data_IF_255459018313
#
_entry.id   IF_255459018313
#
_cell.length_a   1.000
_cell.length_b   1.000
_cell.length_c   1.000
_cell.angle_alpha   90.00
_cell.angle_beta   90.00
_cell.angle_gamma   90.00
#
_symmetry.space_group_name_H-M   'P 1'
#
loop_
_entity.id
_entity.type
_entity.pdbx_description
1 polymer ?
#
# COMPACT_ATOMS: atom_id res chain seq x y z
N UNK A 1 -42.68 2.37 25.05
CA UNK A 1 -41.83 0.88 24.63
C UNK A 1 -40.77 -0.18 25.40
N UNK A 2 -41.05 -0.73 26.09
CA UNK A 2 -40.69 -1.51 26.95
C UNK A 2 -39.93 -2.73 26.38
N UNK A 3 -38.55 -2.70 25.99
CA UNK A 3 -37.51 -3.81 26.13
C UNK A 3 -36.72 -3.97 27.58
N UNK A 4 -37.14 -4.62 28.47
CA UNK A 4 -36.98 -6.06 28.66
C UNK A 4 -35.55 -6.65 28.75
N UNK A 5 -34.80 -6.56 29.88
CA UNK A 5 -33.48 -7.04 29.80
C UNK A 5 -34.55 -8.41 30.27
N UNK A 6 -33.70 -9.58 29.66
CA UNK A 6 -33.43 -11.12 29.78
C UNK A 6 -32.75 -11.53 30.22
N UNK A 7 -31.92 -11.94 31.35
CA UNK A 7 -30.56 -12.96 31.69
C UNK A 7 -30.15 -13.85 30.82
N UNK A 8 -30.18 -14.14 29.88
CA UNK A 8 -29.37 -15.59 29.19
C UNK A 8 -28.27 -16.55 30.19
N UNK A 9 -28.85 -16.96 31.46
CA UNK A 9 -27.82 -18.06 31.77
C UNK A 9 -26.62 -18.55 31.44
N UNK A 10 -26.13 -18.65 32.78
CA UNK A 10 -25.09 -18.98 33.60
C UNK A 10 -25.04 -20.54 33.17
N UNK A 11 -24.62 -21.08 32.35
CA UNK A 11 -24.37 -22.66 32.03
C UNK A 11 -22.74 -22.74 32.38
N UNK A 12 -22.46 -23.19 33.63
CA UNK A 12 -21.54 -23.99 34.10
C UNK A 12 -20.96 -24.50 32.97
N UNK A 13 -19.33 -24.06 32.42
CA UNK A 13 -17.98 -24.44 32.13
C UNK A 13 -17.30 -24.71 32.32
N UNK A 14 -16.32 -25.55 32.84
CA UNK A 14 -15.28 -25.71 33.45
C UNK A 14 -14.03 -25.29 32.75
N UNK A 15 -12.94 -24.44 33.73
CA UNK A 15 -12.06 -23.80 33.45
C UNK A 15 -11.22 -24.17 32.26
N UNK A 16 -11.34 -23.65 31.02
CA UNK A 16 -11.01 -23.85 29.41
C UNK A 16 -11.34 -22.68 28.98
N UNK A 17 -9.95 -22.05 28.45
CA UNK A 17 -10.64 -20.76 28.08
C UNK A 17 -10.53 -20.75 26.48
N UNK A 18 -11.85 -20.24 25.80
CA UNK A 18 -12.23 -19.86 24.70
C UNK A 18 -12.04 -18.94 24.41
N UNK A 19 -10.65 -18.36 23.97
CA UNK A 19 -10.16 -17.21 23.13
C UNK A 19 -11.28 -16.80 21.50
N UNK A 20 -12.02 -16.31 21.94
CA UNK A 20 -12.78 -15.49 20.79
C UNK A 20 -12.03 -14.78 20.42
N UNK A 21 -11.24 -14.82 19.47
CA UNK A 21 -10.30 -14.19 18.68
C UNK A 21 -10.89 -13.23 18.04
N UNK A 22 -11.07 -11.86 18.33
CA UNK A 22 -11.68 -11.34 17.82
C UNK A 22 -10.46 -10.60 16.50
N UNK A 23 -11.21 -11.17 15.34
CA UNK A 23 -10.99 -10.58 13.99
C UNK A 23 -10.58 -9.51 14.02
N UNK A 24 -9.39 -8.39 14.66
CA UNK A 24 -9.04 -7.64 14.34
C UNK A 24 -7.79 -7.45 13.52
N UNK A 25 -7.82 -6.78 12.46
CA UNK A 25 -7.24 -6.29 11.53
C UNK A 25 -5.81 -6.06 12.11
N UNK A 26 -4.39 -6.97 11.76
CA UNK A 26 -3.02 -6.84 12.33
C UNK A 26 -3.10 -5.31 12.27
N UNK A 27 -3.41 -4.41 11.09
CA UNK A 27 -3.33 -3.02 10.38
C UNK A 27 -3.55 -2.44 11.86
N UNK A 28 -4.30 -2.47 12.49
CA UNK A 28 -5.37 -1.59 13.46
C UNK A 28 -4.34 -1.52 15.26
N UNK A 29 -4.21 -2.80 15.55
CA UNK A 29 -3.40 -3.35 16.47
C UNK A 29 -2.08 -4.00 17.07
N UNK A 30 -1.36 -3.67 15.47
CA UNK A 30 -0.14 -4.37 15.84
C UNK A 30 0.75 -3.07 15.98
N UNK A 31 2.29 -2.94 15.99
CA UNK A 31 3.25 -1.60 16.37
C UNK A 31 3.56 -1.21 14.68
N UNK A 32 3.43 -1.50 14.03
CA UNK A 32 3.06 -0.78 12.41
C UNK A 32 4.88 -0.87 12.03
N UNK A 33 5.29 -1.81 12.22
CA UNK A 33 6.91 -1.92 12.04
C UNK A 33 6.62 -1.87 10.38
N UNK A 34 5.64 -2.24 9.92
CA UNK A 34 5.80 -2.52 8.46
C UNK A 34 5.82 -0.57 7.86
N UNK A 35 5.30 0.01 8.12
CA UNK A 35 5.37 1.54 8.26
C UNK A 35 6.32 2.05 8.26
N UNK A 36 7.24 1.60 9.38
CA UNK A 36 8.37 1.75 10.62
C UNK A 36 9.85 1.91 9.38
N UNK A 37 9.45 0.44 8.96
CA UNK A 37 11.18 0.16 8.29
C UNK A 37 11.58 -0.09 6.66
N UNK A 38 9.94 0.07 5.91
CA UNK A 38 9.97 -0.47 4.38
C UNK A 38 9.97 1.06 4.04
N UNK A 39 10.70 1.23 3.03
CA UNK A 39 10.42 2.10 1.87
C UNK A 39 9.67 1.84 0.87
N UNK A 40 8.65 2.35 0.72
CA UNK A 40 7.31 2.21 -0.13
C UNK A 40 7.30 2.81 -1.15
N UNK A 41 7.28 1.68 -2.41
CA UNK A 41 7.70 2.32 -3.67
C UNK A 41 6.31 2.26 -3.93
N UNK A 42 5.55 3.06 -4.97
CA UNK A 42 4.42 3.41 -5.58
C UNK A 42 4.45 3.40 -7.00
N UNK A 43 2.93 2.85 -7.72
CA UNK A 43 2.57 3.15 -9.58
C UNK A 43 2.06 4.52 -9.26
N UNK A 44 1.98 4.37 -10.64
CA UNK A 44 0.66 5.47 -11.09
C UNK A 44 -0.51 5.39 -10.30
N UNK A 45 -1.42 4.18 -9.95
CA UNK A 45 -2.97 4.10 -9.93
C UNK A 45 -2.43 4.27 -7.90
N UNK A 46 -1.76 4.01 -7.27
CA UNK A 46 -1.20 4.64 -5.73
C UNK A 46 -1.29 6.29 -5.69
N UNK A 47 -0.42 6.98 -6.61
CA UNK A 47 0.03 7.96 -6.84
C UNK A 47 -1.43 8.66 -7.00
N UNK A 48 -2.72 7.91 -7.98
CA UNK A 48 -3.27 8.69 -8.52
C UNK A 48 -4.54 9.04 -6.95
N UNK A 49 -4.57 7.55 -6.29
CA UNK A 49 -5.44 7.44 -5.75
C UNK A 49 -5.39 7.89 -4.37
N UNK A 50 -4.03 8.13 -4.02
CA UNK A 50 -3.64 9.14 -2.63
C UNK A 50 -4.29 10.29 -2.89
N UNK A 51 -3.58 11.43 -4.19
CA UNK A 51 -3.98 12.34 -4.28
C UNK A 51 -5.10 12.88 -4.44
N UNK A 52 -6.09 12.05 -5.05
CA UNK A 52 -7.97 11.75 -5.11
C UNK A 52 -8.69 11.88 -3.63
N UNK A 53 -7.46 11.01 -2.89
CA UNK A 53 -8.62 10.83 -2.04
C UNK A 53 -8.33 12.14 -0.43
N UNK A 54 -6.84 12.63 -0.49
CA UNK A 54 -6.36 13.35 0.27
C UNK A 54 -6.11 14.95 -0.32
N UNK A 55 -7.13 15.03 -1.56
CA UNK A 55 -6.47 16.64 -1.91
C UNK A 55 -5.45 17.24 -1.89
N UNK A 56 -4.22 16.69 -1.95
CA UNK A 56 -3.02 16.58 -2.22
C UNK A 56 -2.12 16.23 -3.17
N UNK A 57 -1.32 17.53 -3.67
CA UNK A 57 -0.14 17.20 -5.09
C UNK A 57 0.86 15.93 -4.40
N UNK A 58 1.11 14.89 -5.48
CA UNK A 58 1.88 14.52 -5.83
C UNK A 58 3.61 14.65 -4.48
N UNK A 59 4.32 15.75 -5.12
CA UNK A 59 4.94 16.31 -4.15
C UNK A 59 4.93 16.17 -2.66
N UNK A 60 3.37 16.38 -2.04
CA UNK A 60 3.25 16.59 -0.37
C UNK A 60 3.88 15.24 0.11
N UNK A 61 3.62 13.97 -0.53
CA UNK A 61 3.92 12.56 -0.17
C UNK A 61 4.65 12.25 -0.54
N UNK A 62 5.79 12.14 -2.04
CA UNK A 62 6.62 11.12 -3.04
C UNK A 62 8.13 12.23 -2.65
N UNK A 63 8.90 11.36 -2.06
CA UNK A 63 10.05 11.37 -2.22
C UNK A 63 10.77 10.34 -3.69
N UNK A 64 11.98 11.23 -3.92
CA UNK A 64 12.82 10.28 -5.24
C UNK A 64 14.04 9.34 -4.36
N UNK A 65 14.14 8.47 -5.20
CA UNK A 65 15.10 7.30 -5.08
C UNK A 65 15.64 6.96 -6.48
N UNK A 66 17.10 7.03 -6.16
CA UNK A 66 17.80 6.37 -7.61
C UNK A 66 17.23 5.14 -8.10
N UNK A 67 17.06 5.08 -9.84
CA UNK A 67 16.26 3.96 -10.13
C UNK A 67 16.55 2.28 -9.61
N UNK A 68 15.90 1.33 -9.13
CA UNK A 68 16.39 0.17 -9.01
C UNK A 68 16.66 -0.55 -10.12
N UNK A 69 15.80 -0.49 -11.33
CA UNK A 69 16.28 -0.84 -12.57
C UNK A 69 16.07 -0.11 -13.40
N UNK A 70 17.82 0.25 -14.02
CA UNK A 70 17.98 1.69 -15.06
C UNK A 70 17.08 1.04 -16.07
N UNK A 71 16.38 0.27 -16.84
CA UNK A 71 15.48 0.03 -17.68
C UNK A 71 13.91 0.40 -17.63
N UNK A 72 13.46 1.06 -16.39
CA UNK A 72 12.68 1.11 -15.83
C UNK A 72 12.68 2.54 -15.12
N UNK A 73 13.67 2.94 -14.75
CA UNK A 73 13.94 4.81 -14.08
C UNK A 73 13.31 5.64 -15.07
N UNK A 74 12.55 6.46 -14.19
CA UNK A 74 11.72 7.46 -14.47
C UNK A 74 13.07 8.61 -15.15
N UNK A 75 13.47 9.24 -16.36
CA UNK A 75 13.87 9.94 -16.80
C UNK A 75 13.63 11.38 -16.59
N UNK A 76 13.95 12.12 -15.55
CA UNK A 76 13.27 13.43 -15.58
C UNK A 76 14.77 14.29 -15.27
N UNK A 77 14.80 15.81 -14.67
CA UNK A 77 16.12 16.54 -14.44
C UNK A 77 16.54 15.98 -13.66
N UNK A 78 15.72 15.92 -12.40
CA UNK A 78 16.19 15.38 -11.15
C UNK A 78 17.41 14.10 -11.13
N UNK A 79 17.43 13.31 -12.17
CA UNK A 79 18.25 12.07 -12.61
C UNK A 79 17.07 10.67 -13.40
N UNK A 80 17.94 9.53 -13.19
CA UNK A 80 17.48 8.51 -13.37
C UNK A 80 16.27 8.11 -12.01
N UNK A 81 15.51 8.07 -11.54
CA UNK A 81 14.35 7.82 -10.12
C UNK A 81 13.19 6.92 -10.83
N UNK A 82 12.98 6.56 -9.43
CA UNK A 82 12.03 5.76 -8.75
C UNK A 82 11.34 6.96 -7.76
N UNK A 83 9.64 6.58 -7.48
CA UNK A 83 9.01 7.52 -6.68
C UNK A 83 8.88 6.04 -5.53
N UNK A 84 8.82 6.84 -4.66
CA UNK A 84 8.45 6.24 -3.08
C UNK A 84 7.81 7.37 -2.08
N UNK A 85 6.92 6.69 -1.00
CA UNK A 85 6.41 7.53 0.21
C UNK A 85 7.49 7.99 0.84
N UNK A 86 6.89 9.40 1.00
CA UNK A 86 8.19 10.31 2.38
C UNK A 86 7.99 8.98 3.59
N UNK A 87 9.33 9.26 4.28
CA UNK A 87 9.39 9.31 5.79
C UNK A 87 9.10 10.77 6.33
N UNK A 88 8.72 10.71 7.43
CA UNK A 88 8.24 11.26 8.69
C UNK A 88 8.41 10.84 9.69
N UNK A 89 9.39 11.45 10.53
CA UNK A 89 9.66 11.10 11.94
C UNK A 89 9.47 9.41 12.34
N UNK A 90 10.95 8.81 11.57
CA UNK A 90 10.84 7.44 11.59
C UNK A 90 10.15 6.45 11.23
N UNK A 91 8.79 6.94 10.46
CA UNK A 91 8.12 5.87 9.69
C UNK A 91 7.29 6.58 8.52
N UNK A 92 6.82 6.10 7.69
CA UNK A 92 5.70 6.54 6.30
C UNK A 92 5.02 7.54 6.82
N UNK A 93 5.06 8.42 5.56
CA UNK A 93 4.11 10.10 5.86
C UNK A 93 2.92 9.93 6.66
N UNK A 94 2.62 8.63 6.02
CA UNK A 94 0.95 8.42 6.37
C UNK A 94 1.06 7.57 7.88
N UNK A 95 2.16 7.41 8.45
CA UNK A 95 1.81 6.81 10.15
C UNK A 95 1.83 8.01 11.08
N UNK A 96 0.30 7.65 11.60
CA UNK A 96 0.48 8.50 13.09
C UNK A 96 0.23 8.05 14.32
N UNK A 97 0.48 8.56 14.40
CA UNK A 97 0.82 8.02 16.18
C UNK A 97 -0.23 8.91 17.36
N UNK A 98 -0.82 8.25 18.07
CA UNK A 98 -1.85 8.52 19.48
C UNK A 98 -2.01 7.86 20.12
N UNK A 99 -1.53 8.54 21.59
CA UNK A 99 -1.75 7.50 22.94
C UNK A 99 -1.32 6.31 22.52
N UNK A 100 0.55 6.23 22.13
CA UNK A 100 0.92 5.02 21.99
C UNK A 100 0.43 3.58 20.74
N UNK A 101 -0.67 4.45 20.33
CA UNK A 101 -1.08 3.47 19.17
C UNK A 101 -0.82 3.89 17.63
N UNK A 102 -0.51 3.09 16.91
CA UNK A 102 0.03 3.58 15.97
C UNK A 102 -0.79 3.14 14.29
N UNK A 103 -1.52 4.37 13.40
CA UNK A 103 -2.63 3.63 12.58
C UNK A 103 -2.02 4.59 10.94
N UNK A 104 -1.93 3.79 10.01
CA UNK A 104 -2.51 4.17 8.82
C UNK A 104 -3.38 5.22 8.54
N UNK A 105 -3.00 6.50 8.61
CA UNK A 105 -4.04 7.38 7.90
C UNK A 105 -5.13 7.50 6.68
N UNK A 106 -4.47 6.56 5.54
CA UNK A 106 -4.88 6.06 4.27
C UNK A 106 -5.00 4.50 4.06
N UNK A 107 -5.62 4.32 5.78
CA UNK A 107 -5.78 2.79 5.31
C UNK A 107 -6.83 2.17 4.07
N UNK A 108 -8.07 2.83 3.88
CA UNK A 108 -8.72 2.61 3.34
C UNK A 108 -8.23 2.61 1.97
N UNK A 109 -7.33 3.44 1.37
CA UNK A 109 -6.98 3.43 0.22
C UNK A 109 -5.33 3.96 0.27
N UNK A 110 -4.93 2.84 1.15
CA UNK A 110 -3.48 2.28 0.85
C UNK A 110 -3.16 2.00 -0.72
N UNK A 111 -1.73 1.96 -0.56
CA UNK A 111 -0.75 1.72 -1.47
C UNK A 111 -1.05 0.16 -2.24
N UNK A 112 -0.85 -0.36 -3.05
CA UNK A 112 -1.30 -2.16 -3.55
C UNK A 112 -0.04 -2.88 -2.81
N UNK A 113 0.74 -2.61 -2.56
CA UNK A 113 2.29 -2.97 -2.24
C UNK A 113 1.55 -3.42 -0.24
N UNK A 114 0.90 -1.98 0.09
CA UNK A 114 0.76 -2.44 1.97
C UNK A 114 -1.04 -3.04 1.79
N UNK A 115 -1.40 -3.19 0.54
CA UNK A 115 -2.76 -3.57 0.96
C UNK A 115 -2.22 -5.41 0.83
N UNK A 116 -1.24 -5.70 0.00
CA UNK A 116 -0.66 -6.49 -0.44
C UNK A 116 0.45 -7.82 0.88
N UNK A 117 0.90 -6.48 1.53
CA UNK A 117 1.90 -7.12 2.73
C UNK A 117 0.95 -7.96 3.57
N UNK A 118 1.78 -9.18 3.78
CA UNK A 118 3.08 -9.40 4.17
C UNK A 118 3.49 -10.35 2.94
N UNK A 119 2.68 -10.06 1.68
CA UNK A 119 2.84 -10.92 0.67
C UNK A 119 3.51 -10.20 -0.16
N UNK A 120 3.74 -10.85 -1.31
CA UNK A 120 4.50 -10.40 -2.65
C UNK A 120 4.07 -11.62 -4.04
N UNK A 121 4.09 -10.97 -5.57
CA UNK A 121 4.35 -11.85 -6.64
C UNK A 121 6.48 -11.93 -6.56
N UNK A 122 6.41 -13.77 -6.55
CA UNK A 122 7.84 -14.30 -6.67
C UNK A 122 7.48 -14.99 -7.68
N UNK A 123 8.41 -15.62 -8.78
CA UNK A 123 8.11 -15.99 -10.37
C UNK A 123 6.78 -16.46 -10.55
N UNK A 124 5.59 -15.46 -10.42
CA UNK A 124 4.40 -15.51 -11.08
C UNK A 124 3.15 -16.24 -9.87
N UNK A 125 3.77 -16.49 -8.42
CA UNK A 125 3.59 -17.62 -7.72
C UNK A 125 3.37 -16.61 -6.15
N UNK A 126 1.82 -16.16 -5.43
CA UNK A 126 2.03 -15.41 -4.41
C UNK A 126 3.27 -16.46 -3.34
N UNK A 127 3.98 -15.52 -2.57
CA UNK A 127 4.78 -16.19 -1.27
C UNK A 127 4.88 -15.16 -0.59
N UNK A 128 4.75 -15.60 1.14
CA UNK A 128 4.81 -14.54 2.02
C UNK A 128 6.49 -14.28 2.21
N UNK A 129 6.00 -12.60 2.24
CA UNK A 129 7.75 -12.58 2.06
C UNK A 129 8.34 -13.31 3.57
N UNK A 130 9.59 -13.67 3.38
CA UNK A 130 10.56 -14.36 4.58
C UNK A 130 10.79 -12.95 5.26
N UNK A 131 10.93 -11.78 5.38
CA UNK A 131 11.40 -10.71 5.84
C UNK A 131 9.84 -9.69 7.37
N UNK A 132 9.29 -10.80 6.87
CA UNK A 132 7.41 -10.14 7.22
C UNK A 132 8.18 -9.23 8.75
N UNK A 133 7.91 -8.78 9.00
CA UNK A 133 7.61 -7.88 10.43
C UNK A 133 6.37 -7.87 11.21
N UNK A 134 5.03 -8.56 10.26
CA UNK A 134 3.70 -8.74 10.37
C UNK A 134 3.98 -10.30 11.43
N UNK A 135 3.49 -10.02 13.12
CA UNK A 135 3.53 -11.05 14.02
C UNK A 135 2.47 -11.95 14.01
N UNK A 136 1.52 -12.18 12.68
CA UNK A 136 0.61 -13.12 12.43
C UNK A 136 1.22 -14.23 11.74
N UNK A 137 0.88 -15.32 11.70
CA UNK A 137 0.93 -16.07 11.28
C UNK A 137 -0.50 -16.80 10.45
N UNK A 138 -0.07 -16.35 8.81
CA UNK A 138 -1.35 -16.22 7.75
C UNK A 138 -1.23 -17.75 7.33
N UNK A 139 -2.52 -18.08 7.07
CA UNK A 139 -2.47 -19.58 6.40
C UNK A 139 -2.54 -19.05 4.61
N UNK A 140 -1.23 -19.34 4.12
CA UNK A 140 -1.20 -18.72 2.97
C UNK A 140 -2.12 -19.08 2.07
N UNK A 141 -2.70 -20.30 1.78
CA UNK A 141 -3.79 -21.13 0.31
C UNK A 141 -5.08 -19.77 0.95
N UNK A 142 -5.22 -19.80 2.39
CA UNK A 142 -6.99 -18.79 2.82
C UNK A 142 -6.51 -17.47 1.91
N UNK A 143 -5.37 -16.72 2.30
CA UNK A 143 -4.92 -15.29 2.25
C UNK A 143 -5.02 -15.12 0.76
N UNK A 144 -3.86 -16.16 -0.08
CA UNK A 144 -3.69 -16.39 -1.56
C UNK A 144 -5.06 -16.08 -2.20
N UNK A 145 -6.66 -16.72 -2.06
CA UNK A 145 -7.87 -16.62 -2.00
C UNK A 145 -8.64 -15.23 -2.23
N UNK A 146 -7.97 -14.67 -0.88
CA UNK A 146 -8.69 -13.59 -0.22
C UNK A 146 -7.96 -12.35 -1.40
N UNK A 147 -6.48 -12.53 -1.79
CA UNK A 147 -5.84 -11.41 -2.06
C UNK A 147 -5.70 -11.78 -3.59
N UNK A 148 -6.34 -12.50 -4.44
CA UNK A 148 -5.67 -12.90 -5.67
C UNK A 148 -6.35 -11.90 -6.50
N UNK A 149 -7.78 -11.13 -6.33
CA UNK A 149 -7.94 -10.33 -7.18
C UNK A 149 -7.25 -9.12 -6.91
N UNK A 150 -6.57 -8.62 -5.51
CA UNK A 150 -5.88 -7.47 -5.19
C UNK A 150 -4.57 -7.55 -5.82
N UNK A 151 -3.94 -8.92 -5.86
CA UNK A 151 -2.79 -8.64 -6.24
C UNK A 151 -2.71 -9.29 -8.29
N UNK A 152 -3.30 -9.59 -8.35
CA UNK A 152 -3.79 -9.36 -9.80
C UNK A 152 -3.76 -7.33 -10.43
N UNK A 153 -4.89 -6.82 -9.47
CA UNK A 153 -5.07 -5.68 -9.97
C UNK A 153 -3.57 -4.68 -9.90
N UNK A 154 -3.00 -4.69 -8.64
CA UNK A 154 -1.93 -4.51 -8.51
C UNK A 154 -0.81 -5.07 -9.22
N UNK A 155 -0.54 -5.96 -9.87
CA UNK A 155 0.19 -6.32 -11.36
C UNK A 155 0.25 -5.66 -12.14
N UNK A 156 -1.24 -5.56 -12.52
CA UNK A 156 -1.75 -5.02 -13.26
C UNK A 156 -1.18 -3.15 -13.74
N UNK A 157 -1.26 -2.27 -12.34
CA UNK A 157 -1.16 -1.34 -11.86
C UNK A 157 0.18 -0.76 -12.36
N UNK A 158 1.15 -1.60 -11.79
CA UNK A 158 2.09 -2.28 -12.49
C UNK A 158 3.25 -2.23 -13.95
N UNK A 159 2.02 -2.82 -14.44
CA UNK A 159 2.57 -3.13 -15.70
C UNK A 159 1.73 -1.77 -16.65
N UNK A 160 1.43 -1.69 -16.22
CA UNK A 160 0.53 -0.03 -16.79
C UNK A 160 1.46 1.12 -16.60
N UNK A 161 2.14 1.23 -15.01
CA UNK A 161 3.35 1.95 -14.95
C UNK A 161 3.97 1.98 -15.67
N UNK A 162 4.94 0.72 -15.88
CA UNK A 162 6.24 0.31 -16.21
C UNK A 162 5.38 1.26 -17.84
N UNK A 163 5.02 0.61 -18.40
CA UNK A 163 4.29 1.16 -19.49
C UNK A 163 4.41 3.20 -20.01
N UNK A 164 3.92 3.46 -18.97
CA UNK A 164 3.70 5.06 -18.77
C UNK A 164 5.54 5.54 -18.90
N UNK A 165 6.21 4.84 -17.56
CA UNK A 165 7.52 5.06 -17.94
C UNK A 165 8.68 5.29 -19.13
N UNK A 166 8.30 3.90 -19.66
CA UNK A 166 8.72 3.92 -21.30
C UNK A 166 8.26 5.04 -21.90
N UNK A 167 6.75 5.18 -22.13
CA UNK A 167 6.38 6.27 -22.85
C UNK A 167 6.89 7.53 -22.78
N UNK A 168 7.28 7.48 -21.28
CA UNK A 168 7.67 8.91 -21.35
C UNK A 168 9.05 9.24 -21.46
N UNK A 169 9.74 8.10 -21.35
CA UNK A 169 11.55 8.01 -21.79
C UNK A 169 11.63 8.16 -23.12
N UNK A 170 10.93 7.47 -24.02
CA UNK A 170 10.68 7.91 -25.55
C UNK A 170 10.22 8.77 -26.06
N UNK A 171 9.18 9.70 -25.25
CA UNK A 171 9.06 11.36 -26.11
C UNK A 171 9.74 12.49 -25.31
N UNK A 172 10.39 12.09 -24.22
CA UNK A 172 11.22 12.65 -23.52
C UNK A 172 13.07 13.34 -23.57
N UNK A 173 13.46 12.93 -24.87
CA UNK A 173 14.78 13.28 -24.85
C UNK A 173 15.54 14.07 -24.10
N UNK A 174 14.66 15.16 -24.13
CA UNK A 174 15.34 16.38 -23.15
C UNK A 174 14.72 16.58 -22.10
N UNK A 175 15.39 16.15 -20.74
CA UNK A 175 15.06 15.88 -19.44
C UNK A 175 13.63 17.10 -18.93
N UNK A 176 12.51 16.92 -19.06
CA UNK A 176 11.34 17.44 -18.31
C UNK A 176 11.44 17.38 -16.85
N UNK A 177 11.34 18.24 -16.00
CA UNK A 177 11.64 18.18 -14.80
C UNK A 177 10.28 17.26 -13.88
N UNK A 178 10.65 16.53 -12.77
CA UNK A 178 9.83 15.80 -12.18
C UNK A 178 7.86 15.78 -12.27
N UNK A 179 7.62 17.15 -11.85
CA UNK A 179 6.11 17.41 -12.04
C UNK A 179 5.46 17.56 -13.41
N UNK A 180 6.55 17.59 -14.54
CA UNK A 180 5.67 17.40 -15.84
C UNK A 180 5.88 15.84 -16.31
N UNK A 181 6.02 14.75 -15.46
CA UNK A 181 6.29 13.59 -15.49
C UNK A 181 4.54 13.22 -14.44
N UNK A 182 4.50 13.58 -13.62
CA UNK A 182 3.67 13.52 -12.09
C UNK A 182 2.49 13.42 -12.62
N UNK A 183 2.18 15.21 -14.05
CA UNK A 183 0.72 15.53 -14.50
C UNK A 183 0.81 14.86 -15.70
N UNK A 184 2.00 14.12 -16.58
CA UNK A 184 1.89 13.64 -17.66
C UNK A 184 1.20 11.43 -16.96
N UNK A 185 1.25 11.36 -15.91
CA UNK A 185 0.98 9.98 -15.38
C UNK A 185 -0.38 9.96 -14.77
N UNK A 186 -0.74 11.28 -14.10
CA UNK A 186 -2.43 11.59 -13.65
C UNK A 186 -2.99 11.58 -14.75
N UNK A 187 -2.91 12.30 -15.57
CA UNK A 187 -3.97 12.88 -16.69
C UNK A 187 -3.75 11.18 -17.55
N UNK A 188 -2.56 10.42 -17.05
CA UNK A 188 -3.03 8.89 -18.19
C UNK A 188 -3.79 8.05 -17.23
N UNK A 189 -3.34 8.12 -15.70
CA UNK A 189 -4.54 7.19 -14.82
C UNK A 189 -6.20 7.87 -14.95
N UNK A 190 -6.54 9.29 -14.67
CA UNK A 190 -7.80 9.64 -14.93
C UNK A 190 -8.19 9.24 -16.60
N UNK A 191 -7.71 9.28 -17.64
CA UNK A 191 -7.74 8.60 -18.80
C UNK A 191 -8.62 7.36 -18.68
N UNK A 192 -7.62 6.50 -18.11
CA UNK A 192 -7.99 4.48 -18.16
C UNK A 192 -9.04 4.80 -17.25
N UNK A 193 -9.56 5.18 -16.11
CA UNK A 193 -9.90 5.13 -15.24
C UNK A 193 -11.99 5.51 -16.12
N UNK A 194 -11.76 6.21 -16.86
CA UNK A 194 -12.92 7.00 -17.69
C UNK A 194 -13.70 5.75 -18.50
N UNK A 195 -12.82 4.83 -19.51
CA UNK A 195 -13.13 3.66 -19.87
C UNK A 195 -13.90 2.67 -19.53
#
# INVERSE_FOLDING_TARGET
MKLKVIPDDLHDVPDGQINTVSKEYPCISCHTDCCKEYTIFVNAHDIYRLSINLGLEPERFLEIYGAKDYSLGIKVKEGLVDLALKQKNGGCIFLEESKDVFGCTVNEFKPGVCKSYPFQINDGKLVQMSSKMCPVDWDTGEFEKMMAVHLKKDKDEWRFYDELVLEWNARHWVKKPLSAFLKFMLDRVESSLKL
#
